data_IF_601880067361
#
_entry.id   IF_601880067361
#
_cell.length_a   1.000
_cell.length_b   1.000
_cell.length_c   1.000
_cell.angle_alpha   90.00
_cell.angle_beta   90.00
_cell.angle_gamma   90.00
#
_symmetry.space_group_name_H-M   'P 1'
#
loop_
_entity.id
_entity.type
_entity.pdbx_description
1 polymer ?
#
# COMPACT_ATOMS: atom_id res chain seq x y z
N UNK A 1 11.66 20.75 1.59
CA UNK A 1 11.69 19.98 2.44
C UNK A 1 12.81 18.45 1.98
N UNK A 2 13.41 18.25 2.44
CA UNK A 2 14.34 17.39 2.42
C UNK A 2 13.35 15.98 1.68
N UNK A 3 14.25 15.09 1.14
CA UNK A 3 13.92 14.06 0.21
C UNK A 3 13.44 12.93 1.31
N UNK A 4 14.15 12.63 2.45
CA UNK A 4 13.62 11.81 3.42
C UNK A 4 11.69 12.55 4.36
N UNK A 5 11.73 13.74 4.24
CA UNK A 5 10.58 14.25 4.54
C UNK A 5 9.50 13.98 3.58
N UNK A 6 9.51 13.94 2.52
CA UNK A 6 8.87 14.07 0.98
C UNK A 6 8.27 12.61 0.96
N UNK A 7 9.37 12.04 1.26
CA UNK A 7 9.13 10.66 1.30
C UNK A 7 8.26 9.77 2.53
N UNK A 8 8.64 10.40 3.64
CA UNK A 8 7.25 10.15 4.94
C UNK A 8 6.28 10.61 4.54
N UNK A 9 6.27 11.67 4.50
CA UNK A 9 4.66 12.15 3.75
C UNK A 9 3.86 11.47 2.72
N UNK A 10 4.68 11.34 1.99
CA UNK A 10 4.36 10.23 0.52
C UNK A 10 3.74 8.94 1.03
N UNK A 11 4.63 8.45 1.79
CA UNK A 11 4.14 7.32 2.13
C UNK A 11 3.49 6.88 2.97
N UNK A 12 3.25 8.03 4.31
CA UNK A 12 1.90 7.91 4.72
C UNK A 12 0.82 7.94 4.36
N UNK A 13 0.44 8.92 2.97
CA UNK A 13 -0.79 9.35 2.16
C UNK A 13 -0.39 8.08 1.26
N UNK A 14 -0.18 7.60 0.96
CA UNK A 14 -0.29 6.05 0.28
C UNK A 14 -0.44 4.88 0.95
N UNK A 15 0.18 4.74 2.18
CA UNK A 15 -0.82 3.57 3.15
C UNK A 15 -1.97 3.75 3.56
N UNK A 16 -2.14 5.33 4.01
CA UNK A 16 -3.48 5.80 4.47
C UNK A 16 -4.68 5.34 3.53
N UNK A 17 -4.40 5.50 1.95
CA UNK A 17 -5.04 5.81 0.68
C UNK A 17 -5.39 4.16 0.58
N UNK A 18 -4.08 3.07 0.76
CA UNK A 18 -4.18 1.88 0.22
C UNK A 18 -5.28 1.05 1.34
N UNK A 19 -5.07 1.18 2.57
CA UNK A 19 -5.51 0.92 3.68
C UNK A 19 -7.28 0.88 3.05
N UNK A 20 -7.65 2.39 3.06
CA UNK A 20 -9.04 2.62 2.85
C UNK A 20 -9.61 1.44 1.40
N UNK A 21 -8.90 1.75 0.44
CA UNK A 21 -8.82 1.39 -0.70
C UNK A 21 -9.13 -0.44 -0.57
N UNK A 22 -8.49 -0.95 0.11
CA UNK A 22 -8.36 -2.33 -0.25
C UNK A 22 -9.02 -3.02 1.15
N UNK A 23 -9.65 -2.28 2.32
CA UNK A 23 -10.68 -2.20 3.33
C UNK A 23 -12.10 -2.53 2.51
N UNK A 24 -12.05 -1.26 1.58
CA UNK A 24 -13.84 -1.17 0.97
C UNK A 24 -13.55 -1.89 -0.38
N UNK A 25 -12.72 -2.42 -0.67
CA UNK A 25 -12.82 -2.71 -2.03
C UNK A 25 -13.94 -4.48 -1.89
N UNK A 26 -13.81 -5.37 -0.87
CA UNK A 26 -14.60 -6.44 -0.58
C UNK A 26 -15.83 -6.08 -0.85
N UNK A 27 -16.30 -5.06 0.07
CA UNK A 27 -17.80 -4.61 0.13
C UNK A 27 -18.53 -4.33 -1.36
N UNK A 28 -17.49 -4.59 -2.31
CA UNK A 28 -18.46 -3.90 -3.45
C UNK A 28 -18.83 -5.70 -4.13
N UNK A 29 -18.13 -6.21 -3.98
CA UNK A 29 -18.44 -7.91 -4.36
C UNK A 29 -19.07 -8.70 -3.53
N UNK A 30 -20.21 -8.54 -2.42
CA UNK A 30 -20.80 -9.01 -1.57
C UNK A 30 -20.17 -10.63 -1.30
N UNK A 31 -20.80 -11.21 -1.35
CA UNK A 31 -20.10 -13.04 -0.69
C UNK A 31 -19.39 -13.85 -1.57
N UNK A 32 -18.16 -13.27 -1.67
CA UNK A 32 -16.83 -13.42 -2.48
C UNK A 32 -16.83 -15.50 -1.53
N UNK A 33 -16.41 -16.11 -2.21
CA UNK A 33 -15.96 -17.69 -2.02
C UNK A 33 -14.85 -17.23 -1.20
N UNK A 34 -14.59 -17.70 0.36
CA UNK A 34 -13.34 -18.37 1.12
C UNK A 34 -11.89 -17.86 0.49
N UNK A 35 -11.47 -18.96 -0.65
CA UNK A 35 -10.49 -19.28 -1.23
C UNK A 35 -9.75 -17.38 -1.79
N UNK A 36 -10.74 -16.73 -2.26
CA UNK A 36 -10.42 -15.80 -2.85
C UNK A 36 -10.24 -14.99 -1.83
N UNK A 37 -11.03 -14.75 -1.05
CA UNK A 37 -10.72 -13.87 0.02
C UNK A 37 -9.31 -14.21 0.45
N UNK A 38 -9.23 -15.05 1.09
CA UNK A 38 -7.83 -15.64 1.39
C UNK A 38 -6.68 -14.92 0.45
N UNK A 39 -6.51 -15.00 -1.14
CA UNK A 39 -6.36 -14.97 -1.63
C UNK A 39 -5.97 -13.44 -1.88
N UNK A 40 -6.78 -12.69 -1.65
CA UNK A 40 -7.19 -11.52 -1.59
C UNK A 40 -6.34 -10.68 -0.84
N UNK A 41 -6.52 -10.99 0.92
CA UNK A 41 -6.21 -10.43 2.28
C UNK A 41 -4.25 -10.59 2.05
N UNK A 42 -3.74 -12.42 1.52
CA UNK A 42 -2.41 -12.09 1.01
C UNK A 42 -1.79 -11.39 0.64
N UNK A 43 -2.47 -11.16 -1.11
CA UNK A 43 -2.18 -10.12 -1.79
C UNK A 43 -1.77 -8.56 -1.39
N UNK A 44 -2.87 -8.25 -1.27
CA UNK A 44 -3.17 -7.11 -0.47
C UNK A 44 -1.76 -6.49 0.38
N UNK A 45 -1.51 -7.59 1.45
CA UNK A 45 -1.23 -8.20 2.35
C UNK A 45 0.68 -7.26 2.52
N UNK A 46 0.77 -7.37 1.12
CA UNK A 46 2.53 -7.78 0.01
C UNK A 46 2.55 -6.78 -0.89
N UNK A 47 1.92 -6.40 -1.52
CA UNK A 47 1.69 -5.31 -2.79
C UNK A 47 2.31 -3.99 -2.51
N UNK A 48 1.57 -3.59 -1.03
CA UNK A 48 2.25 -2.08 -0.80
C UNK A 48 2.93 -2.44 -0.23
N UNK A 49 3.92 -2.84 -0.32
CA UNK A 49 5.68 -3.30 0.01
C UNK A 49 6.46 -2.66 -0.92
N UNK A 50 6.15 -2.78 -2.25
CA UNK A 50 6.73 -2.41 -3.39
C UNK A 50 6.88 -1.07 -3.80
N UNK A 51 6.20 0.03 -3.56
CA UNK A 51 6.09 1.45 -3.71
C UNK A 51 6.67 1.92 -2.54
N UNK A 52 6.42 1.61 -1.56
CA UNK A 52 7.20 2.08 -0.19
C UNK A 52 8.11 2.09 -0.59
N UNK A 53 9.08 0.63 -0.69
CA UNK A 53 10.47 0.36 -0.79
C UNK A 53 11.03 0.90 -1.95
N UNK A 54 10.36 1.66 -2.35
CA UNK A 54 10.73 2.15 -4.36
C UNK A 54 11.03 3.88 -3.27
N UNK A 55 10.13 4.41 -2.74
CA UNK A 55 9.89 5.49 -1.68
C UNK A 55 10.86 6.03 -0.71
N UNK A 56 11.12 4.38 0.23
CA UNK A 56 12.55 4.60 1.14
C UNK A 56 13.68 4.95 0.13
N UNK A 57 14.18 3.78 -0.54
CA UNK A 57 15.19 3.69 -1.45
C UNK A 57 15.62 5.44 -2.14
N UNK A 58 14.32 6.28 -2.67
CA UNK A 58 14.61 7.14 -3.36
C UNK A 58 14.95 8.11 -2.27
N UNK A 59 14.40 7.98 -1.07
CA UNK A 59 14.49 9.14 0.17
C UNK A 59 16.46 8.96 0.09
N UNK A 60 17.20 7.87 0.18
CA UNK A 60 18.18 7.93 0.77
C UNK A 60 19.16 8.18 -0.29
N UNK A 61 18.49 7.96 -1.62
CA UNK A 61 19.72 8.12 -2.87
C UNK A 61 19.78 9.96 -2.90
N UNK A 62 21.23 10.50 -2.51
CA UNK A 62 22.03 11.78 -3.40
C UNK A 62 22.25 11.17 -4.80
N UNK A 63 21.65 11.96 -5.70
CA UNK A 63 21.86 11.59 -6.97
C UNK A 63 23.00 13.29 -6.82
#
# INVERSE_FOLDING_TARGET
MSRPTIATIAGLLFIAVYIIAVISLPDLFGRMNWVVEAVYWCIAGMVWVLPIRWLMLWSVFKR
#
